data_IF_706802682234
#
_entry.id   IF_706802682234
#
_cell.length_a   1.000
_cell.length_b   1.000
_cell.length_c   1.000
_cell.angle_alpha   90.00
_cell.angle_beta   90.00
_cell.angle_gamma   90.00
#
_symmetry.space_group_name_H-M   'P 1'
#
loop_
_entity.id
_entity.type
_entity.pdbx_description
1 polymer ?
#
# COMPACT_ATOMS: atom_id res chain seq x y z
N UNK A 1 -11.83 -5.96 18.95
CA UNK A 1 -12.50 -6.54 17.52
C UNK A 1 -11.80 -8.15 16.96
N UNK A 2 -10.39 -7.73 16.93
CA UNK A 2 -9.67 -9.04 16.34
C UNK A 2 -9.64 -10.09 16.78
N UNK A 3 -9.92 -10.07 18.56
CA UNK A 3 -9.85 -11.29 19.21
C UNK A 3 -11.07 -11.78 18.99
N UNK A 4 -12.03 -11.53 18.45
CA UNK A 4 -13.34 -12.03 18.27
C UNK A 4 -13.70 -12.88 16.94
N UNK A 5 -12.57 -12.32 16.27
CA UNK A 5 -12.75 -12.99 14.98
C UNK A 5 -11.10 -14.12 14.80
N UNK A 6 -10.65 -14.19 16.08
CA UNK A 6 -9.58 -14.92 16.03
C UNK A 6 -8.27 -14.69 14.90
N UNK A 7 -8.24 -13.52 14.30
CA UNK A 7 -7.16 -12.40 13.68
C UNK A 7 -6.10 -12.13 14.37
N UNK A 8 -4.64 -12.57 13.79
CA UNK A 8 -4.06 -12.33 14.10
C UNK A 8 -3.47 -10.83 13.45
N UNK A 9 -2.42 -10.14 14.01
CA UNK A 9 -2.75 -8.33 13.17
C UNK A 9 -1.26 -7.96 13.87
N UNK A 10 -0.42 -7.85 12.63
CA UNK A 10 1.02 -7.57 12.26
C UNK A 10 1.19 -5.90 11.93
N UNK A 11 1.66 -4.68 13.30
CA UNK A 11 1.44 -3.78 12.74
C UNK A 11 3.36 -3.11 12.76
N UNK A 12 3.54 -3.13 11.63
CA UNK A 12 5.12 -2.63 11.72
C UNK A 12 5.40 -0.98 11.20
N UNK A 13 6.45 -0.57 11.77
CA UNK A 13 6.87 0.99 11.33
C UNK A 13 7.33 1.09 10.43
N UNK A 14 6.79 1.77 9.70
CA UNK A 14 7.54 2.37 7.91
C UNK A 14 7.96 3.76 7.66
N UNK A 15 7.99 4.63 9.04
CA UNK A 15 8.59 6.22 8.66
C UNK A 15 7.37 6.90 8.06
N UNK A 16 8.40 7.48 6.92
CA UNK A 16 7.96 8.88 6.44
C UNK A 16 8.39 8.12 4.84
N UNK A 17 8.15 6.87 5.07
CA UNK A 17 8.82 6.33 3.79
C UNK A 17 8.30 6.02 2.51
N UNK A 18 6.73 6.26 2.68
CA UNK A 18 5.60 5.73 1.79
C UNK A 18 5.51 4.55 1.48
N UNK A 19 6.23 3.28 2.25
CA UNK A 19 6.06 1.88 1.75
C UNK A 19 7.06 1.76 0.86
N UNK A 20 8.06 2.47 0.67
CA UNK A 20 8.83 2.17 -0.91
C UNK A 20 10.33 2.61 -0.87
N UNK A 21 10.79 1.45 -1.14
CA UNK A 21 12.45 1.71 -0.95
C UNK A 21 13.06 3.49 -1.69
N UNK A 22 13.48 3.83 -0.44
CA UNK A 22 13.67 5.16 -0.28
C UNK A 22 14.84 5.64 -1.14
N UNK A 23 14.74 6.95 -1.94
CA UNK A 23 15.99 7.23 -2.92
C UNK A 23 17.25 7.16 -2.09
N UNK A 24 16.82 8.24 -0.54
CA UNK A 24 18.04 8.77 0.47
C UNK A 24 17.17 8.19 1.22
N UNK A 25 17.23 6.83 1.45
CA UNK A 25 16.78 6.41 3.00
C UNK A 25 16.92 4.42 3.38
N UNK A 26 15.72 4.24 4.15
CA UNK A 26 15.95 2.75 3.64
C UNK A 26 14.60 2.02 3.13
N UNK A 27 15.48 0.47 2.71
CA UNK A 27 14.30 -0.16 1.88
C UNK A 27 13.07 -0.69 2.44
N UNK A 28 12.15 0.33 2.95
CA UNK A 28 11.36 0.20 4.05
C UNK A 28 9.92 -0.75 2.62
N UNK A 29 9.93 -1.17 1.45
CA UNK A 29 9.30 -1.72 0.81
C UNK A 29 9.58 -3.65 1.26
N UNK A 30 11.01 -3.60 0.85
CA UNK A 30 11.42 -4.83 1.36
C UNK A 30 11.32 -5.28 3.13
N UNK A 31 11.37 -4.06 3.98
CA UNK A 31 11.42 -4.68 5.25
C UNK A 31 10.34 -4.96 5.36
N UNK A 32 8.93 -4.49 4.94
CA UNK A 32 7.66 -4.97 5.30
C UNK A 32 7.76 -6.54 4.75
N UNK A 33 8.27 -6.96 3.65
CA UNK A 33 7.91 -8.53 3.32
C UNK A 33 8.92 -9.03 3.95
N UNK A 34 9.87 -8.61 4.78
CA UNK A 34 11.30 -9.45 5.53
C UNK A 34 10.21 -9.55 6.94
N UNK A 35 9.39 -8.34 7.56
CA UNK A 35 8.49 -8.41 8.73
C UNK A 35 7.59 -9.58 8.19
N UNK A 36 6.97 -9.77 6.94
CA UNK A 36 6.15 -10.69 6.83
C UNK A 36 6.31 -11.84 6.84
N UNK A 37 7.88 -12.52 6.36
CA UNK A 37 9.12 -13.55 6.03
C UNK A 37 8.90 -13.63 7.56
N UNK A 38 9.41 -12.60 8.58
CA UNK A 38 10.02 -13.04 9.87
C UNK A 38 8.46 -14.00 10.47
N UNK A 39 7.57 -12.73 10.89
CA UNK A 39 6.37 -13.46 11.68
C UNK A 39 6.25 -14.65 11.30
N UNK A 40 5.72 -14.82 10.29
CA UNK A 40 5.35 -15.98 9.44
C UNK A 40 6.42 -17.49 9.59
N UNK A 41 7.68 -17.48 10.37
CA UNK A 41 8.48 -17.99 10.85
C UNK A 41 8.36 -18.67 12.49
N UNK A 42 8.32 -17.32 13.26
CA UNK A 42 8.76 -17.45 14.40
C UNK A 42 7.49 -17.51 15.00
N UNK A 43 6.17 -17.41 15.03
CA UNK A 43 4.62 -17.04 14.92
C UNK A 43 4.01 -18.39 14.60
N UNK A 44 2.98 -18.90 15.53
CA UNK A 44 1.94 -19.77 14.64
C UNK A 44 1.11 -19.40 13.81
N UNK A 45 1.54 -18.66 12.64
CA UNK A 45 0.48 -18.04 11.75
C UNK A 45 0.16 -19.15 10.67
N UNK A 46 -0.78 -18.79 9.72
CA UNK A 46 -0.94 -19.84 8.37
C UNK A 46 0.02 -18.93 7.20
N UNK A 47 0.40 -19.96 6.50
CA UNK A 47 1.45 -19.44 5.58
C UNK A 47 0.29 -19.44 3.90
N UNK A 48 -0.93 -20.01 4.08
CA UNK A 48 -1.83 -20.19 2.65
C UNK A 48 -2.10 -18.40 2.29
N UNK A 49 -2.27 -18.48 1.71
CA UNK A 49 -2.78 -16.74 0.66
C UNK A 49 -3.77 -16.65 1.65
N UNK A 50 -5.18 -17.55 1.46
CA UNK A 50 -6.47 -17.15 1.40
C UNK A 50 -6.53 -16.83 3.36
N UNK A 51 -5.53 -16.76 3.99
CA UNK A 51 -5.43 -16.43 5.29
C UNK A 51 -4.95 -15.41 5.47
N UNK A 52 -3.89 -14.56 4.59
CA UNK A 52 -3.40 -13.40 4.95
C UNK A 52 -4.21 -12.23 3.69
N UNK A 53 -4.23 -11.10 4.92
CA UNK A 53 -4.81 -10.16 4.29
C UNK A 53 -3.64 -9.06 4.80
N UNK A 54 -3.97 -8.07 3.94
CA UNK A 54 -3.37 -6.61 4.23
C UNK A 54 -4.25 -5.24 4.35
N UNK A 55 -4.06 -4.73 4.92
CA UNK A 55 -5.25 -3.23 5.02
C UNK A 55 -4.33 -2.03 6.07
N UNK A 56 -4.51 -0.83 5.56
CA UNK A 56 -3.55 0.46 6.05
C UNK A 56 -4.44 1.61 5.71
N UNK A 57 -4.46 2.86 6.44
CA UNK A 57 -5.09 4.10 6.42
C UNK A 57 -4.13 5.05 5.75
N UNK A 58 -4.73 6.09 4.80
CA UNK A 58 -3.44 7.28 4.40
C UNK A 58 -2.56 6.87 3.60
N UNK A 59 -1.33 6.84 4.23
CA UNK A 59 -0.31 6.45 3.68
C UNK A 59 -0.23 5.47 3.56
N UNK A 60 -0.68 4.42 4.71
CA UNK A 60 -0.89 2.81 4.39
C UNK A 60 -1.71 1.88 3.70
N UNK A 61 -2.42 3.35 3.23
CA UNK A 61 -3.76 2.87 2.08
C UNK A 61 -3.22 2.76 0.67
N UNK A 62 -1.93 3.87 1.03
CA UNK A 62 -1.15 3.47 -0.34
C UNK A 62 -0.34 2.39 -0.66
N UNK A 63 0.46 1.99 0.38
CA UNK A 63 1.49 1.12 0.71
C UNK A 63 0.40 -0.31 0.70
N UNK A 64 -1.03 -0.35 1.20
CA UNK A 64 -1.77 -1.42 1.20
C UNK A 64 -2.09 -1.88 -0.42
N UNK A 65 -2.03 -0.85 -1.59
CA UNK A 65 -2.48 -0.74 -3.07
C UNK A 65 -1.43 -1.64 -3.53
N UNK A 66 -0.21 -0.83 -3.07
CA UNK A 66 1.41 -1.13 -3.80
C UNK A 66 1.85 -2.58 -4.26
N UNK A 67 1.06 -3.23 -2.09
CA UNK A 67 1.85 -4.35 -1.94
C UNK A 67 0.77 -5.78 -2.45
N UNK A 68 -0.03 -5.15 -2.62
CA UNK A 68 -1.55 -5.75 -3.07
C UNK A 68 -1.42 -6.08 -4.95
N UNK A 69 -0.96 -5.01 -4.81
CA UNK A 69 -0.59 -5.36 -6.93
C UNK A 69 0.72 -5.77 -7.15
N UNK A 70 1.85 -5.75 -6.34
CA UNK A 70 3.22 -6.15 -6.23
C UNK A 70 3.59 -7.29 -5.49
N UNK A 71 3.01 -8.19 -4.73
CA UNK A 71 3.05 -9.20 -4.04
C UNK A 71 1.88 -10.00 -3.76
N UNK A 72 1.30 -9.95 -4.60
CA UNK A 72 -0.86 -10.28 -4.30
C UNK A 72 -0.58 -11.72 -4.31
N UNK A 73 0.62 -12.53 -4.57
CA UNK A 73 0.72 -13.63 -3.68
C UNK A 73 0.44 -14.19 -2.73
N UNK A 74 0.83 -13.19 -2.25
CA UNK A 74 1.20 -13.18 -0.35
C UNK A 74 -0.32 -12.96 0.44
N UNK A 75 -1.28 -12.04 -0.87
CA UNK A 75 -2.53 -11.70 0.36
C UNK A 75 -3.51 -11.96 -0.34
N UNK A 76 -4.68 -12.25 0.17
CA UNK A 76 -5.80 -13.00 -0.76
C UNK A 76 -7.06 -11.57 -1.00
N UNK A 77 -6.97 -10.53 0.21
CA UNK A 77 -7.61 -9.42 0.66
C UNK A 77 -7.25 -8.18 0.84
N UNK A 78 -7.38 -7.25 -0.10
CA UNK A 78 -6.41 -5.55 0.66
C UNK A 78 -7.91 -5.13 1.10
N UNK A 79 -7.37 -4.17 1.80
CA UNK A 79 -8.49 -3.14 2.55
C UNK A 79 -8.12 -1.90 2.49
N UNK A 80 -7.53 -1.21 1.49
CA UNK A 80 -7.27 0.08 1.65
C UNK A 80 -8.09 1.61 2.15
N UNK A 81 -8.01 2.12 3.16
CA UNK A 81 -8.45 3.06 4.36
C UNK A 81 -8.44 4.68 3.80
N UNK A 82 -9.07 5.45 3.78
CA UNK A 82 -8.31 6.87 2.79
C UNK A 82 -7.36 6.91 2.09
N UNK A 83 -6.87 5.87 0.96
CA UNK A 83 -5.35 5.32 0.79
C UNK A 83 -5.48 7.45 -0.07
N UNK A 84 -4.03 7.54 -0.04
CA UNK A 84 -3.25 8.87 -0.38
C UNK A 84 -2.78 7.64 -2.02
N UNK A 85 -3.65 7.38 -2.59
CA UNK A 85 -3.94 7.44 -4.54
C UNK A 85 -3.00 8.23 -5.29
N UNK A 86 -3.49 9.34 -5.08
CA UNK A 86 -3.02 10.67 -5.85
C UNK A 86 -1.55 10.86 -5.72
N UNK A 87 -0.52 10.66 -6.36
CA UNK A 87 0.99 10.68 -6.12
C UNK A 87 1.39 12.01 -6.73
N UNK A 88 0.56 12.65 -7.53
CA UNK A 88 0.80 13.98 -7.88
C UNK A 88 0.67 14.97 -6.39
N UNK A 89 0.12 14.74 -5.78
CA UNK A 89 -0.29 15.08 -4.07
C UNK A 89 1.85 15.44 -3.39
N UNK A 90 1.95 14.33 -3.82
CA UNK A 90 3.55 13.84 -2.76
C UNK A 90 4.40 14.68 -2.74
N UNK A 91 4.43 15.93 -3.20
CA UNK A 91 5.45 17.06 -3.31
C UNK A 91 4.99 18.13 -2.42
N UNK A 92 3.42 18.14 -2.42
CA UNK A 92 2.92 19.16 -1.82
C UNK A 92 2.39 18.90 -0.26
N UNK A 93 2.75 17.46 0.32
CA UNK A 93 2.77 17.24 1.61
C UNK A 93 3.75 17.96 2.39
N UNK A 94 2.58 18.84 3.07
CA UNK A 94 3.74 19.36 4.19
C UNK A 94 3.88 19.45 5.24
N UNK A 95 3.39 17.90 5.83
CA UNK A 95 3.56 17.25 7.19
C UNK A 95 4.54 17.94 7.82
N UNK A 96 5.40 17.66 9.01
CA UNK A 96 6.41 18.18 10.02
C UNK A 96 7.42 16.84 9.55
N UNK A 97 8.76 17.23 9.02
CA UNK A 97 9.55 16.76 8.61
C UNK A 97 9.45 15.30 7.52
N UNK A 98 8.38 15.59 6.86
CA UNK A 98 8.32 15.10 5.47
C UNK A 98 9.38 15.29 4.35
N UNK A 99 9.57 14.37 4.04
CA UNK A 99 10.97 14.97 2.94
C UNK A 99 10.20 14.25 1.26
N UNK A 100 9.66 14.57 0.13
CA UNK A 100 9.66 14.13 -0.67
C UNK A 100 10.73 13.32 -1.69
N UNK A 101 11.37 14.22 -1.46
CA UNK A 101 12.63 13.80 -1.89
C UNK A 101 13.97 12.87 -1.48
N UNK A 102 13.43 12.63 -0.29
CA UNK A 102 13.83 11.55 0.26
C UNK A 102 13.64 9.70 -0.15
N UNK A 103 11.85 10.05 -0.74
CA UNK A 103 11.54 8.98 -1.16
C UNK A 103 11.65 8.85 -2.62
N UNK A 104 11.53 9.58 -3.32
CA UNK A 104 11.21 9.89 -5.11
C UNK A 104 12.82 10.45 -5.42
N UNK A 105 13.98 10.98 -5.11
CA UNK A 105 14.65 11.53 -5.41
C UNK A 105 14.30 13.05 -5.73
N UNK A 106 15.61 13.55 -6.94
CA UNK A 106 14.97 15.24 -7.11
C UNK A 106 14.23 15.34 -8.39
N UNK A 107 13.71 14.18 -8.63
CA UNK A 107 12.44 14.64 -10.03
C UNK A 107 11.42 13.82 -8.94
N UNK A 108 10.18 14.13 -8.21
CA UNK A 108 9.38 14.41 -7.34
C UNK A 108 7.84 14.04 -8.47
N UNK A 109 7.73 13.88 -9.67
CA UNK A 109 7.00 13.97 -10.69
C UNK A 109 6.74 12.19 -10.84
N UNK A 110 6.68 11.56 -9.83
CA UNK A 110 6.57 10.32 -10.16
C UNK A 110 5.27 9.40 -10.83
N UNK A 111 3.94 10.37 -11.54
CA UNK A 111 3.34 9.86 -12.10
C UNK A 111 3.35 8.57 -13.18
N UNK A 112 2.97 7.81 -13.37
CA UNK A 112 3.52 6.76 -14.68
C UNK A 112 4.69 6.10 -14.42
N UNK A 113 5.59 6.07 -13.05
CA UNK A 113 6.22 5.14 -12.62
C UNK A 113 5.92 4.31 -11.62
N UNK A 114 6.63 2.92 -11.34
CA UNK A 114 6.41 2.33 -10.20
C UNK A 114 5.64 2.97 -8.81
N UNK A 115 5.98 4.51 -8.58
CA UNK A 115 5.28 4.60 -7.67
C UNK A 115 3.78 4.91 -7.52
N UNK A 116 3.04 5.15 -8.97
CA UNK A 116 2.19 5.53 -9.11
C UNK A 116 1.42 4.36 -9.12
N UNK A 117 0.19 3.97 -8.17
CA UNK A 117 -1.41 3.14 -8.11
C UNK A 117 -1.82 2.68 -9.55
N UNK A 118 -1.71 3.72 -10.38
CA UNK A 118 -2.60 3.25 -11.78
C UNK A 118 -1.59 2.75 -12.24
N UNK A 119 -0.16 2.86 -12.45
CA UNK A 119 0.93 2.31 -13.07
C UNK A 119 0.77 0.70 -12.47
N UNK A 120 0.68 0.74 -11.51
CA UNK A 120 0.65 -0.55 -10.58
C UNK A 120 -0.23 -1.78 -11.02
N UNK A 121 -1.71 -1.16 -11.62
CA UNK A 121 -3.07 -1.60 -11.53
C UNK A 121 -2.76 -2.01 -13.04
N UNK A 122 -2.11 -1.24 -14.07
CA UNK A 122 -2.31 -1.84 -15.22
C UNK A 122 -0.72 -2.83 -15.38
N UNK A 123 0.47 -2.56 -14.83
CA UNK A 123 1.60 -3.51 -14.38
C UNK A 123 0.96 -4.80 -14.72
N UNK A 124 -0.10 -4.74 -13.64
CA UNK A 124 -0.31 -6.43 -12.98
C UNK A 124 -1.73 -6.74 -13.70
N UNK A 125 -2.35 -6.36 -14.58
CA UNK A 125 -3.63 -6.62 -15.67
C UNK A 125 -2.34 -7.09 -16.05
N UNK A 126 -1.17 -6.54 -17.06
CA UNK A 126 -0.86 -6.67 -18.08
C UNK A 126 0.02 -7.84 -18.05
N UNK A 127 0.96 -7.91 -16.84
CA UNK A 127 1.68 -9.41 -15.98
C UNK A 127 0.74 -10.79 -15.41
N UNK A 128 -0.55 -10.64 -15.63
CA UNK A 128 -1.27 -11.67 -15.28
C UNK A 128 -1.41 -11.31 -13.57
N UNK A 129 -0.71 -10.92 -13.11
CA UNK A 129 -0.26 -10.93 -11.39
C UNK A 129 -1.91 -11.31 -10.47
N UNK A 130 -1.64 -12.25 -9.80
CA UNK A 130 -2.69 -12.47 -8.65
C UNK A 130 -2.81 -11.12 -7.93
N UNK A 131 -4.29 -11.27 -8.01
CA UNK A 131 -4.56 -9.63 -7.50
C UNK A 131 -5.47 -10.18 -6.42
N UNK A 132 -5.42 -9.55 -5.23
CA UNK A 132 -6.45 -10.41 -3.82
C UNK A 132 -7.84 -8.74 -4.14
N UNK A 133 -8.35 -9.18 -3.63
CA UNK A 133 -9.99 -9.08 -3.58
C UNK A 133 -9.86 -7.70 -2.37
N UNK A 134 -10.72 -6.72 -2.59
CA UNK A 134 -10.43 -5.21 -2.82
C UNK A 134 -11.41 -4.82 -1.68
N UNK A 135 -11.55 -4.03 -0.69
CA UNK A 135 -12.29 -3.37 -0.02
C UNK A 135 -11.76 -2.22 0.19
N UNK A 136 -12.68 -1.07 -0.63
CA UNK A 136 -11.94 0.15 -0.64
C UNK A 136 -12.89 0.23 0.73
N UNK A 137 -12.42 1.91 1.32
CA UNK A 137 -13.26 2.64 2.26
C UNK A 137 -12.86 4.11 2.80
N UNK A 138 -13.60 4.95 2.09
CA UNK A 138 -12.90 6.55 1.98
C UNK A 138 -14.45 7.35 2.62
N UNK A 139 -14.15 8.30 4.00
CA UNK A 139 -15.18 8.76 4.45
C UNK A 139 -15.34 9.99 3.23
N UNK A 140 -16.62 10.67 3.57
CA UNK A 140 -17.22 11.67 1.95
C UNK A 140 -16.59 12.61 2.46
N UNK A 141 -15.97 13.42 3.73
CA UNK A 141 -15.70 14.51 4.12
C UNK A 141 -13.95 14.37 4.26
N UNK A 142 -13.46 13.11 3.73
CA UNK A 142 -12.37 13.41 3.48
C UNK A 142 -11.24 13.73 2.47
N UNK A 143 -11.05 14.58 2.73
CA UNK A 143 -9.67 15.19 1.49
C UNK A 143 -9.47 14.39 1.00
N UNK A 144 -8.89 13.04 0.88
CA UNK A 144 -8.72 12.33 -0.23
C UNK A 144 -10.02 11.35 -1.39
N UNK A 145 -11.22 12.02 -0.73
CA UNK A 145 -12.45 11.07 -1.10
C UNK A 145 -12.62 10.95 -2.88
N UNK A 146 -12.03 12.33 -3.45
CA UNK A 146 -12.30 12.31 -4.80
C UNK A 146 -11.35 11.59 -5.49
N UNK A 147 -10.06 11.42 -4.82
CA UNK A 147 -9.11 10.36 -5.62
C UNK A 147 -9.44 8.99 -5.10
N UNK A 148 -10.02 8.48 -4.23
CA UNK A 148 -10.81 7.36 -3.77
C UNK A 148 -11.58 7.06 -4.91
N UNK A 149 -12.51 7.98 -5.35
CA UNK A 149 -13.65 7.76 -6.08
C UNK A 149 -13.06 7.48 -7.74
N UNK A 150 -12.23 8.49 -7.85
CA UNK A 150 -11.55 8.35 -9.05
C UNK A 150 -10.64 6.74 -9.09
N UNK A 151 -10.02 6.53 -8.51
CA UNK A 151 -9.34 5.51 -8.38
C UNK A 151 -10.33 4.32 -8.52
N UNK A 152 -11.15 3.98 -7.48
CA UNK A 152 -12.30 3.01 -7.77
C UNK A 152 -12.63 3.12 -9.11
N UNK A 153 -13.67 4.28 -9.74
CA UNK A 153 -13.90 4.03 -11.10
C UNK A 153 -12.65 3.72 -12.17
N UNK A 154 -11.65 3.76 -12.24
CA UNK A 154 -10.80 3.08 -12.78
C UNK A 154 -10.22 1.99 -12.76
N UNK A 155 -10.65 0.65 -11.66
CA UNK A 155 -10.34 -0.43 -11.42
C UNK A 155 -11.60 -1.34 -12.06
N UNK A 156 -12.76 -0.52 -12.38
CA UNK A 156 -13.71 -0.91 -12.32
C UNK A 156 -13.99 -0.74 -14.35
N UNK A 157 -12.96 -0.26 -14.79
CA UNK A 157 -13.03 -0.02 -16.37
C UNK A 157 -12.38 -1.49 -17.36
#
# INVERSE_FOLDING_TARGET
YANMHQLAVIMPNADHSFYTNMVYGHSYYDYILEVWDYVHQILPLSKAREDNFIAGHSMGGYGTIKFALRAGERFAKAAPLSAAVDVKTLAHYTFPDFKPKAIAGEVTEVVGTPFDPYYLVDEAVNKQKQIPEFLMMCGTEDFLYQSNVDFVHYLQQ
#
